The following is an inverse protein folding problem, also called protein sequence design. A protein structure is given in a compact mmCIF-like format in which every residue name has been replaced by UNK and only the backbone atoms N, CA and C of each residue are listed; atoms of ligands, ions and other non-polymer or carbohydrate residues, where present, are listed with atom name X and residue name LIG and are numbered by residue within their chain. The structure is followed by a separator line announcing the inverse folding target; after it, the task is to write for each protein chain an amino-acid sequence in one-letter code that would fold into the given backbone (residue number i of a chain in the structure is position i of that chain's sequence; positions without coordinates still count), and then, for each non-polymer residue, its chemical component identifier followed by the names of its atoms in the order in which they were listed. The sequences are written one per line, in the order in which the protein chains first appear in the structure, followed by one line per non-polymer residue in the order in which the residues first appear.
data_IF_707053077793
#
_entry.id   IF_707053077793
#
_cell.length_a   1.000
_cell.length_b   1.000
_cell.length_c   1.000
_cell.angle_alpha   90.00
_cell.angle_beta   90.00
_cell.angle_gamma   90.00
#
_symmetry.space_group_name_H-M   'P 1'
#
loop_
_entity.id
_entity.type
_entity.pdbx_description
1 polymer ?
#
# COMPACT_ATOMS: atom_id res chain seq x y z
N UNK A 1 -10.28 22.47 -12.42
CA UNK A 1 -8.93 21.50 -11.41
C UNK A 1 -8.76 20.24 -11.39
N UNK A 2 -8.35 19.34 -12.55
CA UNK A 2 -8.20 18.10 -12.46
C UNK A 2 -7.48 18.05 -11.16
N UNK A 3 -8.27 17.20 -9.70
CA UNK A 3 -7.25 16.70 -8.99
C UNK A 3 -6.33 15.51 -9.59
N UNK A 4 -5.19 15.73 -9.39
CA UNK A 4 -4.13 14.37 -9.74
C UNK A 4 -3.88 13.56 -8.44
N UNK A 5 -4.63 12.52 -8.40
CA UNK A 5 -4.69 11.70 -7.21
C UNK A 5 -3.24 10.95 -7.61
N UNK A 6 -1.91 11.39 -6.11
CA UNK A 6 -1.21 11.11 -6.43
C UNK A 6 -1.56 9.65 -5.77
N UNK A 7 -0.35 8.66 -6.60
CA UNK A 7 -0.29 7.48 -5.97
C UNK A 7 0.25 7.19 -4.80
N UNK A 8 -0.29 6.39 -3.92
CA UNK A 8 0.35 6.27 -2.19
C UNK A 8 0.17 4.81 -1.83
N UNK A 9 0.35 4.06 -0.72
CA UNK A 9 0.29 3.24 -0.25
C UNK A 9 -0.22 3.48 1.10
N UNK A 10 -0.31 2.72 2.52
CA UNK A 10 -1.35 2.83 3.39
C UNK A 10 -0.96 0.97 4.10
N UNK A 11 -1.13 1.49 5.70
CA UNK A 11 -1.29 0.55 6.09
C UNK A 11 -2.36 0.56 7.09
N UNK A 12 -3.39 -0.88 7.45
CA UNK A 12 -4.54 -0.36 8.03
C UNK A 12 -4.66 -1.60 9.66
N UNK A 13 -4.95 -1.34 10.23
CA UNK A 13 -5.46 -2.53 11.55
C UNK A 13 -7.20 -3.00 11.60
N UNK A 14 -7.04 -3.90 11.41
CA UNK A 14 -8.57 -4.38 11.65
C UNK A 14 -8.74 -4.61 13.08
N UNK A 15 -9.92 -4.85 12.86
CA UNK A 15 -10.60 -4.59 14.71
C UNK A 15 -10.29 -6.05 14.78
N UNK A 16 -10.51 -7.31 14.16
CA UNK A 16 -9.92 -9.02 14.81
C UNK A 16 -8.26 -8.69 14.71
N UNK A 17 -7.32 -7.55 15.09
CA UNK A 17 -5.88 -7.67 14.98
C UNK A 17 -5.26 -7.72 14.00
N UNK A 18 -5.39 -8.04 12.66
CA UNK A 18 -4.63 -8.46 11.55
C UNK A 18 -4.75 -6.82 10.96
N UNK A 19 -3.39 -6.94 10.33
CA UNK A 19 -2.97 -5.61 9.28
C UNK A 19 -3.01 -5.93 8.11
N UNK A 20 -3.44 -4.68 7.20
CA UNK A 20 -3.62 -4.95 5.81
C UNK A 20 -2.98 -3.50 5.14
N UNK A 21 -2.53 -3.86 4.05
CA UNK A 21 -1.94 -2.53 3.32
C UNK A 21 -2.70 -2.69 1.86
N UNK A 22 -2.86 -1.01 1.61
CA UNK A 22 -3.86 -0.66 0.33
C UNK A 22 -2.94 0.00 -0.37
N UNK A 23 -2.48 -0.08 -1.96
CA UNK A 23 -1.61 0.22 -2.93
C UNK A 23 -2.72 0.86 -3.94
N UNK A 24 -2.48 2.65 -3.68
CA UNK A 24 -3.38 3.70 -4.37
C UNK A 24 -2.92 3.67 -5.70
N UNK A 25 -3.64 3.88 -7.15
CA UNK A 25 -3.01 4.22 -8.26
C UNK A 25 -4.36 5.09 -9.79
N UNK A 26 -4.02 6.37 -9.43
CA UNK A 26 -5.16 6.80 -10.14
C UNK A 26 -6.84 7.40 -9.35
N UNK A 27 -6.34 7.60 -8.05
CA UNK A 27 -7.85 7.75 -7.42
C UNK A 27 -8.33 6.47 -6.59
N UNK A 28 -7.94 5.30 -7.39
CA UNK A 28 -8.88 4.11 -6.71
C UNK A 28 -7.55 2.96 -5.98
N UNK A 29 -8.39 2.09 -5.24
CA UNK A 29 -7.08 0.63 -5.15
C UNK A 29 -7.09 0.15 -5.97
N UNK A 30 -5.93 0.07 -5.74
CA UNK A 30 -4.91 -0.68 -6.99
C UNK A 30 -5.21 -2.28 -6.73
N UNK A 31 -4.58 -2.27 -5.57
CA UNK A 31 -3.99 -3.70 -4.92
C UNK A 31 -4.46 -3.44 -3.21
N UNK A 32 -5.28 -4.36 -2.56
CA UNK A 32 -5.00 -4.86 -0.85
C UNK A 32 -4.26 -6.02 -0.81
N UNK A 33 -3.65 -6.11 0.39
CA UNK A 33 -2.82 -7.12 0.63
C UNK A 33 -3.61 -8.46 1.15
N UNK A 34 -3.18 -9.12 1.62
CA UNK A 34 -3.99 -10.34 2.68
C UNK A 34 -3.75 -9.53 4.33
N UNK A 35 -4.74 -10.20 5.14
CA UNK A 35 -4.58 -10.11 6.46
C UNK A 35 -3.23 -10.63 6.86
N UNK A 36 -2.54 -9.62 8.16
CA UNK A 36 -0.94 -10.28 8.18
C UNK A 36 -1.04 -10.20 10.26
N UNK A 37 -0.95 -10.61 11.03
CA UNK A 37 -0.55 -11.03 12.59
C UNK A 37 0.44 -9.47 13.03
N UNK A 38 1.22 -9.15 12.16
CA UNK A 38 2.53 -8.62 12.14
C UNK A 38 2.17 -7.44 11.14
N UNK A 39 2.19 -6.25 12.33
CA UNK A 39 2.08 -4.58 11.25
C UNK A 39 3.60 -4.85 10.52
N UNK A 40 4.81 -5.42 10.90
CA UNK A 40 5.70 -5.13 10.52
C UNK A 40 6.45 -6.27 8.66
N UNK A 41 5.46 -7.34 9.66
CA UNK A 41 4.97 -8.13 7.90
C UNK A 41 4.41 -7.77 6.80
N UNK A 42 3.26 -6.83 7.32
CA UNK A 42 1.95 -6.23 6.62
C UNK A 42 2.79 -4.91 5.84
N UNK A 43 4.03 -4.44 6.64
CA UNK A 43 4.69 -3.17 5.98
C UNK A 43 5.58 -3.80 4.72
N UNK A 44 6.37 -4.60 5.10
CA UNK A 44 6.93 -5.57 4.10
C UNK A 44 6.63 -6.49 2.68
N UNK A 45 5.60 -7.18 3.23
CA UNK A 45 5.04 -7.39 1.92
C UNK A 45 4.13 -6.34 0.91
N UNK A 46 3.75 -5.03 1.42
CA UNK A 46 2.99 -3.97 1.39
C UNK A 46 4.11 -3.10 0.15
N UNK A 47 5.63 -3.23 0.77
CA UNK A 47 6.93 -2.19 -0.08
C UNK A 47 6.55 -3.54 -1.11
N UNK A 48 7.02 -4.24 -1.19
CA UNK A 48 7.33 -5.73 -2.40
C UNK A 48 6.52 -5.41 -3.10
N UNK A 49 4.74 -5.36 -2.96
CA UNK A 49 4.15 -5.51 -3.84
C UNK A 49 3.77 -3.96 -4.72
N UNK A 50 4.68 -2.47 -3.54
CA UNK A 50 4.49 -1.70 -4.16
C UNK A 50 5.94 -1.53 -5.60
N UNK A 51 6.84 -2.36 -5.32
CA UNK A 51 7.85 -2.07 -6.11
C UNK A 51 7.61 -2.72 -7.42
N UNK A 52 6.26 -4.14 -7.15
CA UNK A 52 6.31 -4.80 -8.28
C UNK A 52 5.37 -4.17 -8.82
N UNK A 53 4.47 -3.18 -8.43
CA UNK A 53 3.47 -2.53 -9.39
C UNK A 53 4.22 -1.50 -10.56
N UNK A 54 5.28 -0.74 -9.54
CA UNK A 54 5.73 0.64 -10.08
C UNK A 54 7.04 -0.13 -11.21
N UNK A 55 7.70 -1.36 -11.15
CA UNK A 55 7.80 -2.01 -12.49
C UNK A 55 7.05 -2.21 -13.45
N UNK A 56 5.46 -3.09 -12.85
CA UNK A 56 5.03 -3.57 -13.95
C UNK A 56 4.09 -2.97 -14.94
N UNK A 57 3.96 -1.36 -14.27
CA UNK A 57 2.91 -0.39 -14.65
C UNK A 57 3.82 0.84 -14.88
N UNK A 58 5.25 0.97 -14.82
CA UNK A 58 5.53 2.05 -14.82
C UNK A 58 5.51 3.55 -13.66
N UNK A 59 4.72 2.91 -12.54
CA UNK A 59 4.47 3.76 -11.91
C UNK A 59 5.25 4.54 -10.61
N UNK A 60 5.00 5.26 -9.78
CA UNK A 60 5.98 5.95 -8.76
C UNK A 60 4.84 6.19 -7.45
N UNK A 61 4.55 4.69 -6.99
CA UNK A 61 3.97 4.35 -5.88
C UNK A 61 5.18 4.73 -4.90
N UNK A 62 5.14 5.73 -3.97
CA UNK A 62 5.91 5.82 -2.69
C UNK A 62 5.67 4.43 -1.63
N UNK A 63 6.94 3.90 -1.00
CA UNK A 63 6.93 2.98 -0.28
C UNK A 63 6.22 2.95 0.75
N UNK A 64 5.43 2.62 2.00
CA UNK A 64 4.90 2.81 3.23
C UNK A 64 6.16 2.71 3.98
N UNK A 65 6.18 3.76 4.64
CA UNK A 65 7.02 4.22 6.03
C UNK A 65 5.89 4.80 7.00
N UNK A 66 6.38 3.93 8.36
CA UNK A 66 5.55 4.18 9.44
C UNK A 66 6.52 5.72 10.02
N UNK A 67 5.39 5.88 10.61
CA UNK A 67 5.83 7.79 11.17
C UNK A 67 5.41 7.20 12.86
N UNK A 68 6.67 7.33 13.45
CA UNK A 68 6.32 7.27 14.62
C UNK A 68 5.79 8.03 15.71
#
# INVERSE_FOLDING_TARGET
MTRTFEPKSKVFKRSDGYYYGEIYADGKVLERTSGYFSELNCITYLNQRVDYWNARKNLQIPKYIKKD
#
